data_IF_302075619984
#
_entry.id   IF_302075619984
#
_cell.length_a   1.000
_cell.length_b   1.000
_cell.length_c   1.000
_cell.angle_alpha   90.00
_cell.angle_beta   90.00
_cell.angle_gamma   90.00
#
_symmetry.space_group_name_H-M   'P 1'
#
loop_
_entity.id
_entity.type
_entity.pdbx_description
1 polymer ?
#
# COMPACT_ATOMS: atom_id res chain seq x y z
N UNK A 1 -26.25 19.26 -2.06
CA UNK A 1 -28.22 18.73 -2.75
C UNK A 1 -28.60 18.25 -1.56
N UNK A 2 -29.23 17.88 -1.17
CA UNK A 2 -29.89 16.36 -0.60
C UNK A 2 -30.10 15.41 -1.59
N UNK A 3 -29.28 14.41 -1.29
CA UNK A 3 -30.21 13.11 -2.11
C UNK A 3 -31.05 12.00 -1.71
N UNK A 4 -31.54 11.71 -2.31
CA UNK A 4 -33.01 11.13 -1.95
C UNK A 4 -33.22 9.74 -2.83
N UNK A 5 -33.66 9.20 -2.36
CA UNK A 5 -34.19 8.13 -3.17
C UNK A 5 -35.92 7.45 -3.28
N UNK A 6 -36.73 7.06 -3.92
CA UNK A 6 -37.82 6.18 -3.45
C UNK A 6 -37.84 5.11 -3.78
N UNK A 7 -38.07 4.02 -2.89
CA UNK A 7 -38.69 2.85 -2.49
C UNK A 7 -40.00 2.43 -2.49
N UNK A 8 -40.31 1.07 -2.77
CA UNK A 8 -41.32 0.56 -2.15
C UNK A 8 -41.24 -0.38 -1.06
N UNK A 9 -42.54 -0.17 -0.32
CA UNK A 9 -42.54 -0.34 1.17
C UNK A 9 -41.93 -2.26 0.79
N UNK A 10 -42.60 -2.78 0.01
CA UNK A 10 -41.92 -4.28 -0.27
C UNK A 10 -40.27 -4.53 -0.28
N UNK A 11 -39.81 -3.61 -0.69
CA UNK A 11 -38.52 -3.70 -0.53
C UNK A 11 -37.55 -3.41 0.44
N UNK A 12 -38.36 -2.76 1.49
CA UNK A 12 -37.94 -2.05 2.89
C UNK A 12 -38.40 -3.59 3.64
N UNK A 13 -39.23 -4.05 3.31
CA UNK A 13 -39.77 -5.75 4.13
C UNK A 13 -38.96 -6.96 3.66
N UNK A 14 -38.82 -6.91 2.69
CA UNK A 14 -37.93 -7.77 1.68
C UNK A 14 -36.08 -7.88 2.08
N UNK A 15 -36.06 -6.51 2.28
CA UNK A 15 -34.03 -6.50 2.69
C UNK A 15 -34.36 -6.30 4.46
N UNK A 16 -35.02 -6.38 4.84
CA UNK A 16 -35.47 -5.70 6.51
C UNK A 16 -34.64 -4.49 6.98
N UNK A 17 -34.54 -3.67 5.90
CA UNK A 17 -33.19 -2.81 6.06
C UNK A 17 -34.01 -1.23 6.32
N UNK A 18 -34.33 -0.29 6.65
CA UNK A 18 -34.24 1.47 6.53
C UNK A 18 -33.87 2.28 6.98
N UNK A 19 -32.62 1.90 6.77
CA UNK A 19 -31.31 3.10 6.61
C UNK A 19 -31.04 3.33 5.29
N UNK A 20 -31.03 4.93 5.32
CA UNK A 20 -30.94 5.35 3.99
C UNK A 20 -29.78 5.59 3.15
N UNK A 21 -28.44 4.94 3.35
CA UNK A 21 -27.14 4.25 3.32
C UNK A 21 -27.55 3.42 2.40
N UNK A 22 -28.27 2.34 2.98
CA UNK A 22 -28.46 1.00 2.24
C UNK A 22 -29.15 1.59 0.56
N UNK A 23 -30.47 2.43 0.80
CA UNK A 23 -31.21 2.97 -0.64
C UNK A 23 -30.12 4.09 -1.08
N UNK A 24 -29.22 4.15 -1.41
CA UNK A 24 -28.61 5.31 -1.83
C UNK A 24 -28.41 5.36 -3.57
N UNK A 25 -29.02 5.93 -4.23
CA UNK A 25 -29.38 5.85 -5.48
C UNK A 25 -27.91 5.37 -6.55
N UNK A 26 -27.11 5.46 -6.11
CA UNK A 26 -25.66 4.99 -6.56
C UNK A 26 -25.89 3.12 -6.60
N UNK A 27 -26.06 3.17 -5.10
CA UNK A 27 -26.32 1.49 -5.37
C UNK A 27 -27.72 0.46 -5.52
N UNK A 28 -28.87 1.66 -5.68
CA UNK A 28 -29.81 1.02 -6.09
C UNK A 28 -29.49 0.75 -7.85
N UNK A 29 -28.75 1.52 -8.60
CA UNK A 29 -28.67 1.69 -10.15
C UNK A 29 -27.61 0.32 -10.13
N UNK A 30 -26.58 -0.02 -9.60
CA UNK A 30 -26.00 -1.22 -9.74
C UNK A 30 -26.96 -2.66 -9.24
N UNK A 31 -27.54 -2.67 -7.91
CA UNK A 31 -27.80 -3.59 -7.67
C UNK A 31 -29.32 -3.98 -8.95
N UNK A 32 -29.34 -2.84 -9.89
CA UNK A 32 -30.71 -2.91 -10.72
C UNK A 32 -29.64 -3.38 -12.01
N UNK A 33 -27.91 -3.16 -12.48
CA UNK A 33 -27.45 -3.49 -13.88
C UNK A 33 -27.31 -4.93 -13.05
N UNK A 34 -26.74 -5.35 -12.02
CA UNK A 34 -26.61 -6.70 -11.56
C UNK A 34 -28.06 -7.90 -12.14
N UNK A 35 -28.74 -7.33 -11.53
CA UNK A 35 -30.15 -8.03 -11.45
C UNK A 35 -30.66 -8.35 -13.22
N UNK A 36 -30.23 -6.93 -14.12
CA UNK A 36 -30.23 -7.04 -15.24
C UNK A 36 -29.47 -7.83 -15.86
N UNK A 37 -28.29 -8.69 -15.55
CA UNK A 37 -26.94 -9.37 -16.22
C UNK A 37 -27.42 -10.69 -16.20
N UNK A 38 -27.21 -11.03 -17.33
CA UNK A 38 -28.39 -12.27 -18.08
C UNK A 38 -27.46 -13.79 -17.30
N UNK A 39 -26.52 -13.65 -17.10
CA UNK A 39 -25.32 -14.60 -16.01
C UNK A 39 -25.45 -14.39 -14.75
N UNK A 40 -25.86 -14.36 -13.28
CA UNK A 40 -25.51 -14.28 -12.11
C UNK A 40 -25.87 -14.95 -11.39
N UNK A 41 -24.86 -15.76 -10.25
CA UNK A 41 -24.88 -16.42 -9.13
C UNK A 41 -24.77 -15.86 -7.91
N UNK A 42 -25.16 -16.21 -7.27
CA UNK A 42 -24.46 -16.12 -5.66
C UNK A 42 -23.19 -16.60 -5.08
N UNK A 43 -21.94 -16.06 -4.52
CA UNK A 43 -20.80 -16.39 -3.92
C UNK A 43 -20.80 -17.73 -3.45
N UNK A 44 -21.41 -17.92 -2.65
CA UNK A 44 -21.79 -18.88 -1.80
C UNK A 44 -21.61 -20.51 -2.59
N UNK A 45 -22.09 -20.23 -3.78
CA UNK A 45 -22.51 -21.49 -4.60
C UNK A 45 -21.24 -21.66 -5.63
N UNK A 46 -19.84 -20.55 -5.38
CA UNK A 46 -18.96 -20.39 -5.96
C UNK A 46 -17.47 -21.09 -5.35
N UNK A 47 -17.79 -21.17 -3.98
CA UNK A 47 -16.88 -21.38 -2.66
C UNK A 47 -16.74 -22.45 -2.25
N UNK A 48 -15.57 -23.36 -1.66
CA UNK A 48 -15.63 -24.61 -0.82
C UNK A 48 -15.48 -23.49 0.83
N UNK A 49 -15.23 -22.68 1.18
CA UNK A 49 -15.21 -22.36 2.40
C UNK A 49 -15.36 -20.72 2.48
N UNK A 50 -15.40 -20.07 3.82
CA UNK A 50 -15.27 -19.08 3.72
C UNK A 50 -15.48 -18.76 5.09
N UNK A 51 -14.38 -18.18 6.08
CA UNK A 51 -14.03 -18.18 7.05
C UNK A 51 -13.62 -16.54 7.64
N UNK A 52 -13.93 -16.06 8.74
CA UNK A 52 -13.30 -15.14 9.34
C UNK A 52 -12.28 -15.12 10.24
N UNK A 53 -11.00 -14.42 9.85
CA UNK A 53 -10.20 -14.39 11.03
C UNK A 53 -10.43 -14.60 12.38
N UNK A 54 -9.31 -14.16 13.08
CA UNK A 54 -9.73 -14.42 15.09
C UNK A 54 -8.92 -13.30 15.23
N UNK A 55 -9.63 -12.33 16.51
CA UNK A 55 -8.33 -11.49 17.84
C UNK A 55 -7.75 -11.96 18.04
N UNK A 56 -6.46 -11.31 18.36
CA UNK A 56 -5.50 -11.72 19.24
C UNK A 56 -5.04 -10.43 20.42
N UNK A 57 -4.96 -10.93 21.36
CA UNK A 57 -4.71 -9.71 22.78
C UNK A 57 -3.15 -9.22 22.32
N UNK A 58 -1.99 -10.24 21.81
CA UNK A 58 -0.45 -10.42 21.95
C UNK A 58 0.00 -10.14 20.65
N UNK A 59 0.93 -9.49 20.54
CA UNK A 59 2.00 -9.78 19.71
C UNK A 59 3.39 -10.25 19.90
N UNK A 60 3.74 -10.75 18.82
CA UNK A 60 5.52 -11.38 19.84
C UNK A 60 6.58 -10.48 18.50
N UNK A 61 7.72 -10.42 18.86
CA UNK A 61 9.04 -10.08 17.77
C UNK A 61 9.13 -11.40 16.32
N UNK A 62 8.68 -12.17 17.03
CA UNK A 62 8.43 -13.55 15.99
C UNK A 62 7.99 -14.52 16.24
N UNK A 63 7.79 -15.50 15.44
CA UNK A 63 6.52 -15.90 15.39
C UNK A 63 6.02 -16.35 13.89
N UNK A 64 4.37 -17.08 14.11
CA UNK A 64 3.69 -16.86 12.83
C UNK A 64 3.16 -15.02 12.03
N UNK A 65 3.38 -15.37 11.11
CA UNK A 65 2.89 -13.83 10.34
C UNK A 65 1.08 -13.51 10.76
N UNK A 66 0.59 -12.14 11.42
CA UNK A 66 -0.33 -12.24 11.58
C UNK A 66 -0.62 -11.33 10.55
N UNK A 67 -1.52 -11.50 9.48
CA UNK A 67 -2.34 -10.68 8.86
C UNK A 67 -3.09 -9.61 9.36
N UNK A 68 -3.82 -8.44 9.36
CA UNK A 68 -4.31 -7.40 9.86
C UNK A 68 -4.44 -6.36 7.95
N UNK A 69 -5.88 -6.62 8.30
CA UNK A 69 -6.62 -5.67 7.38
C UNK A 69 -5.81 -4.70 6.52
N UNK A 70 -4.47 -3.68 7.30
CA UNK A 70 -3.69 -2.58 6.99
C UNK A 70 -2.88 -3.15 6.14
N UNK A 71 -2.51 -4.27 6.14
CA UNK A 71 -1.75 -5.02 5.39
C UNK A 71 -2.00 -5.07 4.16
N UNK A 72 -3.48 -4.98 3.59
CA UNK A 72 -4.08 -5.27 2.37
C UNK A 72 -4.37 -4.19 1.71
N UNK A 73 -3.42 -4.01 0.72
CA UNK A 73 -3.73 -2.82 -0.18
C UNK A 73 -4.21 -2.94 -1.49
N UNK A 74 -4.69 -1.26 -2.38
CA UNK A 74 -4.92 -1.46 -3.77
C UNK A 74 -3.68 -2.65 -4.52
N UNK A 75 -2.46 -2.51 -4.30
CA UNK A 75 -1.85 -3.57 -5.04
C UNK A 75 -1.21 -4.55 -4.88
N UNK A 76 -2.23 -4.88 -3.50
CA UNK A 76 -2.07 -6.57 -2.93
C UNK A 76 -1.23 -6.34 -1.52
N UNK A 77 -0.32 -6.75 -1.23
CA UNK A 77 0.28 -7.05 0.49
C UNK A 77 1.08 -6.11 0.58
N UNK A 78 1.45 -5.41 1.50
CA UNK A 78 2.32 -4.78 2.81
C UNK A 78 2.47 -5.07 4.18
N UNK A 79 3.65 -5.58 3.53
CA UNK A 79 4.57 -6.49 4.77
C UNK A 79 5.25 -5.40 5.93
N UNK A 80 5.30 -4.31 5.55
CA UNK A 80 6.20 -3.65 6.02
C UNK A 80 6.23 -3.12 7.94
N UNK A 81 4.77 -3.15 8.08
CA UNK A 81 4.53 -3.73 9.14
C UNK A 81 3.64 -4.69 9.69
N UNK A 82 4.16 -6.15 9.68
CA UNK A 82 3.89 -6.97 10.21
C UNK A 82 3.46 -7.57 11.91
N UNK A 83 2.69 -7.98 12.01
CA UNK A 83 2.56 -8.68 13.33
C UNK A 83 2.64 -9.84 13.28
N UNK A 84 3.23 -10.94 14.59
CA UNK A 84 3.67 -12.57 14.66
C UNK A 84 3.24 -12.58 15.99
N UNK A 85 2.19 -13.74 15.95
CA UNK A 85 1.47 -14.73 17.07
C UNK A 85 2.37 -15.78 17.44
N UNK A 86 2.21 -15.96 18.90
CA UNK A 86 3.01 -17.10 19.19
C UNK A 86 2.88 -18.29 18.39
N UNK A 87 3.93 -19.43 18.13
CA UNK A 87 4.28 -20.46 17.84
C UNK A 87 3.30 -21.57 18.00
N UNK A 88 2.93 -21.48 19.10
CA UNK A 88 2.19 -23.05 20.13
C UNK A 88 0.68 -22.61 19.13
N UNK A 89 0.83 -22.94 17.67
CA UNK A 89 -0.51 -22.82 16.69
C UNK A 89 -1.07 -24.32 16.79
N UNK A 90 -0.89 -25.36 17.84
CA UNK A 90 -1.95 -26.13 18.12
C UNK A 90 -3.37 -25.48 19.09
N UNK A 91 -3.21 -24.43 19.47
CA UNK A 91 -4.63 -23.51 19.51
C UNK A 91 -5.47 -22.78 18.82
N UNK A 92 -4.67 -22.41 17.58
CA UNK A 92 -5.34 -21.68 16.81
C UNK A 92 -5.85 -23.25 15.30
N UNK A 93 -7.16 -22.79 15.53
CA UNK A 93 -8.19 -23.77 14.41
C UNK A 93 -7.21 -23.34 13.22
N UNK A 94 -7.27 -24.46 12.48
CA UNK A 94 -6.44 -24.32 10.82
C UNK A 94 -7.12 -24.12 9.66
N UNK A 95 -8.60 -23.52 10.25
CA UNK A 95 -9.51 -22.84 9.50
C UNK A 95 -9.24 -21.26 9.06
N UNK A 96 -8.75 -20.76 9.68
CA UNK A 96 -8.17 -19.42 9.69
C UNK A 96 -6.88 -19.38 9.32
N UNK A 97 -6.09 -20.40 9.29
CA UNK A 97 -5.20 -20.01 8.80
C UNK A 97 -5.17 -19.99 7.46
N UNK A 98 -4.40 -19.23 5.91
CA UNK A 98 -4.18 -19.16 4.70
C UNK A 98 -3.64 -19.90 4.23
N UNK A 99 -3.88 -20.53 2.69
CA UNK A 99 -2.38 -21.26 1.85
C UNK A 99 -2.47 -20.44 1.38
N UNK A 100 -1.34 -20.23 0.11
CA UNK A 100 -0.88 -20.12 -0.73
C UNK A 100 -2.50 -20.54 -2.40
N UNK A 101 -2.79 -19.19 -2.96
CA UNK A 101 -4.00 -19.44 -3.96
C UNK A 101 -5.62 -19.18 -3.22
N UNK A 102 -6.06 -19.15 -1.51
CA UNK A 102 -6.41 -18.40 -1.07
C UNK A 102 -7.44 -17.29 -1.74
N UNK A 103 -8.18 -17.10 -1.50
CA UNK A 103 -8.63 -15.32 -1.43
C UNK A 103 -8.57 -15.07 0.05
N UNK A 104 -8.34 -13.45 -0.20
CA UNK A 104 -8.30 -12.51 1.26
C UNK A 104 -8.93 -11.44 0.97
N UNK A 105 -10.09 -10.99 1.82
CA UNK A 105 -10.91 -9.85 1.20
C UNK A 105 -10.97 -9.22 2.98
N UNK A 106 -10.54 -8.02 2.94
CA UNK A 106 -10.63 -7.23 4.01
C UNK A 106 -12.25 -6.77 3.97
N UNK A 107 -12.71 -6.97 5.46
CA UNK A 107 -14.18 -6.75 5.47
C UNK A 107 -14.55 -5.64 6.25
N UNK A 108 -13.40 -4.76 6.95
CA UNK A 108 -13.56 -3.53 8.06
C UNK A 108 -12.51 -2.37 7.27
N UNK A 109 -12.97 -1.12 7.04
CA UNK A 109 -11.83 -0.21 6.44
C UNK A 109 -11.42 -0.21 5.38
N UNK A 110 -10.67 -1.20 4.69
CA UNK A 110 -10.81 -0.94 3.74
C UNK A 110 -11.84 -2.41 2.53
N UNK A 111 -13.00 -2.13 3.21
CA UNK A 111 -13.81 -3.03 2.35
C UNK A 111 -14.17 -3.37 0.55
N UNK A 112 -13.79 -4.73 0.66
CA UNK A 112 -13.52 -5.15 -0.48
C UNK A 112 -12.44 -5.50 -1.32
N UNK A 113 -11.55 -4.79 -0.37
CA UNK A 113 -10.15 -5.11 -1.43
C UNK A 113 -9.62 -6.63 -1.21
N UNK A 114 -9.26 -7.17 -2.24
CA UNK A 114 -9.41 -8.47 -2.81
C UNK A 114 -8.00 -9.01 -3.21
N UNK A 115 -7.03 -10.06 -2.95
CA UNK A 115 -6.09 -10.24 -3.24
C UNK A 115 -5.91 -11.84 -2.95
N UNK A 116 -5.00 -12.58 -3.91
CA UNK A 116 -4.68 -13.94 -3.96
C UNK A 116 -3.77 -14.24 -2.68
N UNK A 117 -3.55 -14.93 -2.10
CA UNK A 117 -2.32 -15.49 -0.63
C UNK A 117 -1.29 -15.98 -1.28
N UNK A 118 -0.30 -15.13 -1.87
CA UNK A 118 1.17 -15.97 -2.49
C UNK A 118 1.83 -16.55 -0.87
N UNK A 119 3.01 -16.88 -2.01
CA UNK A 119 4.07 -17.62 -1.07
C UNK A 119 4.46 -17.66 0.55
N UNK A 120 4.54 -16.53 0.42
CA UNK A 120 4.89 -15.27 1.51
C UNK A 120 4.49 -15.50 2.64
N UNK A 121 2.52 -15.53 2.42
CA UNK A 121 2.06 -15.82 3.29
C UNK A 121 1.19 -17.28 3.54
N UNK A 122 1.82 -18.01 2.65
CA UNK A 122 1.23 -19.39 3.05
C UNK A 122 1.69 -19.81 4.43
N UNK A 123 0.61 -20.23 5.12
CA UNK A 123 0.39 -20.68 6.94
C UNK A 123 -0.02 -19.41 7.57
N UNK A 124 0.21 -18.20 7.17
CA UNK A 124 0.10 -17.26 8.21
C UNK A 124 -1.47 -17.34 8.93
N UNK A 125 -1.80 -16.41 9.78
CA UNK A 125 -3.15 -16.45 10.62
C UNK A 125 -3.12 -15.09 9.89
N UNK A 126 -4.83 -14.67 9.53
CA UNK A 126 -6.04 -13.75 9.74
C UNK A 126 -6.46 -12.81 11.08
N UNK A 127 -6.27 -11.65 10.75
CA UNK A 127 -7.20 -10.91 11.93
C UNK A 127 -8.37 -10.98 12.02
N UNK A 128 -9.25 -10.51 12.72
CA UNK A 128 -10.99 -10.63 12.48
C UNK A 128 -11.71 -9.85 11.39
N UNK A 129 -10.50 -9.33 11.00
CA UNK A 129 -11.08 -7.74 9.68
C UNK A 129 -10.74 -8.46 8.70
N UNK A 130 -10.25 -9.59 8.21
CA UNK A 130 -10.08 -10.41 6.77
C UNK A 130 -11.03 -11.48 6.55
N UNK A 131 -11.41 -11.52 5.69
CA UNK A 131 -12.53 -12.78 5.34
C UNK A 131 -11.10 -13.60 4.41
N UNK A 132 -10.89 -15.01 4.85
CA UNK A 132 -10.32 -16.20 3.96
C UNK A 132 -11.65 -16.38 2.84
N UNK A 133 -11.27 -16.54 1.96
CA UNK A 133 -12.47 -17.55 1.12
C UNK A 133 -11.82 -18.47 -0.27
N UNK A 134 -12.11 -19.96 0.18
CA UNK A 134 -11.24 -20.96 -0.77
C UNK A 134 -12.68 -20.88 -1.91
N UNK A 135 -11.74 -20.78 -3.19
CA UNK A 135 -12.72 -20.50 -4.75
C UNK A 135 -12.72 -22.31 -5.06
N UNK A 136 -14.32 -21.98 -5.23
CA UNK A 136 -14.33 -24.01 -6.36
C UNK A 136 -13.73 -23.14 -7.54
N UNK A 137 -13.08 -23.56 -8.33
CA UNK A 137 -11.89 -23.32 -9.75
C UNK A 137 -12.84 -24.48 -11.03
N UNK A 138 -13.84 -25.34 -10.04
CA UNK A 138 -14.12 -25.90 -10.87
C UNK A 138 -15.82 -25.27 -11.70
N UNK A 139 -15.88 -23.93 -11.21
CA UNK A 139 -17.46 -23.17 -11.01
C UNK A 139 -17.00 -21.59 -12.05
N UNK A 140 -15.62 -21.29 -11.37
CA UNK A 140 -15.06 -20.18 -11.68
C UNK A 140 -13.68 -19.51 -11.60
N UNK A 141 -12.79 -19.13 -12.72
CA UNK A 141 -11.58 -18.56 -12.37
C UNK A 141 -11.24 -18.07 -11.39
N UNK A 142 -10.56 -18.46 -10.24
CA UNK A 142 -10.75 -16.88 -9.49
C UNK A 142 -9.49 -16.24 -9.82
N UNK A 143 -8.47 -16.27 -10.80
CA UNK A 143 -8.30 -14.68 -11.34
C UNK A 143 -9.62 -13.74 -11.96
N UNK A 144 -10.37 -14.18 -12.17
CA UNK A 144 -11.18 -13.25 -12.88
C UNK A 144 -12.29 -12.79 -11.98
N UNK A 145 -12.27 -14.13 -10.92
CA UNK A 145 -13.30 -13.49 -9.41
C UNK A 145 -12.28 -12.55 -8.73
N UNK A 146 -10.87 -12.43 -8.51
CA UNK A 146 -10.18 -11.07 -8.00
C UNK A 146 -10.51 -9.61 -8.62
N UNK A 147 -10.15 -9.72 -10.26
CA UNK A 147 -10.90 -8.93 -10.93
C UNK A 147 -12.44 -8.36 -10.59
N UNK A 148 -12.93 -9.20 -10.82
CA UNK A 148 -14.63 -8.87 -10.43
C UNK A 148 -14.75 -8.01 -8.63
N UNK A 149 -14.58 -8.67 -7.93
CA UNK A 149 -14.39 -8.11 -6.32
C UNK A 149 -13.88 -7.29 -6.03
N UNK A 150 -12.64 -6.79 -6.87
CA UNK A 150 -12.49 -5.31 -7.02
C UNK A 150 -13.08 -4.24 -7.90
N UNK A 151 -13.66 -4.61 -8.74
CA UNK A 151 -14.65 -3.86 -9.66
C UNK A 151 -15.20 -2.82 -9.04
N UNK A 152 -15.56 -1.65 -9.22
CA UNK A 152 -16.38 -0.11 -8.67
C UNK A 152 -18.27 -1.26 -8.60
N UNK A 153 -18.34 -1.58 -9.40
CA UNK A 153 -19.53 -2.61 -9.12
C UNK A 153 -19.91 -3.31 -7.65
N UNK A 154 -18.52 -4.54 -7.75
CA UNK A 154 -18.69 -5.26 -6.49
C UNK A 154 -18.34 -4.53 -5.36
N UNK A 155 -17.46 -3.36 -5.81
CA UNK A 155 -16.90 -2.77 -4.05
C UNK A 155 -18.37 -2.09 -3.75
N UNK A 156 -18.90 -1.59 -4.44
CA UNK A 156 -20.32 -0.38 -4.08
C UNK A 156 -21.16 -1.54 -3.73
N UNK A 157 -21.57 -3.25 -4.39
CA UNK A 157 -22.37 -3.94 -3.64
C UNK A 157 -21.95 -4.38 -2.20
N UNK A 158 -20.77 -4.49 -1.96
CA UNK A 158 -19.94 -4.75 -0.47
C UNK A 158 -20.44 -3.70 0.35
N UNK A 159 -20.40 -2.55 0.27
CA UNK A 159 -20.16 -1.17 0.75
C UNK A 159 -22.09 -0.99 1.46
N UNK A 160 -22.75 -1.04 0.16
CA UNK A 160 -24.00 -1.21 0.61
C UNK A 160 -24.67 -2.44 1.30
N UNK A 161 -24.31 -3.53 1.27
CA UNK A 161 -24.25 -5.01 2.39
C UNK A 161 -23.85 -4.57 3.64
N UNK A 162 -22.70 -3.74 3.50
CA UNK A 162 -22.11 -3.21 5.15
C UNK A 162 -23.23 -2.83 6.24
N UNK A 163 -22.37 -3.11 7.59
CA UNK A 163 -23.44 -2.80 8.55
C UNK A 163 -22.66 -1.82 9.15
N UNK A 164 -23.09 -1.08 10.28
CA UNK A 164 -22.33 -0.35 11.10
C UNK A 164 -22.12 1.31 11.09
N UNK A 165 -22.67 1.72 12.18
CA UNK A 165 -22.29 3.67 11.87
C UNK A 165 -21.05 4.15 12.04
N UNK A 166 -19.95 3.40 13.14
CA UNK A 166 -18.72 4.23 13.70
C UNK A 166 -18.08 2.94 12.86
N UNK A 167 -17.59 1.98 12.68
CA UNK A 167 -17.22 0.87 12.12
C UNK A 167 -17.68 0.37 11.28
N UNK A 168 -17.33 0.67 9.80
CA UNK A 168 -18.74 -0.02 8.78
C UNK A 168 -18.01 -1.54 8.58
N UNK A 169 -18.79 -2.54 8.41
CA UNK A 169 -18.31 -4.05 8.40
C UNK A 169 -19.24 -4.61 7.38
N UNK A 170 -18.75 -5.64 6.42
CA UNK A 170 -19.04 -6.61 5.41
C UNK A 170 -19.35 -7.74 6.43
N UNK A 171 -20.56 -8.50 6.72
CA UNK A 171 -20.78 -9.73 7.61
C UNK A 171 -20.28 -10.90 6.17
N UNK A 172 -19.65 -12.22 7.36
CA UNK A 172 -20.00 -13.45 6.33
C UNK A 172 -21.12 -13.37 5.75
N UNK A 173 -22.50 -13.26 5.67
CA UNK A 173 -23.83 -13.32 5.29
C UNK A 173 -23.45 -12.65 4.40
N UNK A 174 -23.32 -11.21 4.13
CA UNK A 174 -23.69 -10.51 3.22
C UNK A 174 -22.67 -10.95 1.93
N UNK A 175 -21.26 -11.00 2.45
CA UNK A 175 -20.35 -11.97 1.68
C UNK A 175 -20.87 -12.85 0.85
N UNK A 176 -21.23 -14.18 1.44
CA UNK A 176 -21.67 -14.79 0.84
C UNK A 176 -22.88 -15.11 -0.28
N UNK A 177 -23.85 -13.80 0.23
CA UNK A 177 -24.83 -13.41 -0.38
C UNK A 177 -24.39 -12.18 -1.61
N UNK A 178 -23.05 -11.83 -1.80
CA UNK A 178 -22.67 -11.10 -2.87
C UNK A 178 -23.44 -12.06 -4.61
N UNK A 179 -24.11 -10.72 -5.04
CA UNK A 179 -24.19 -11.18 -6.61
C UNK A 179 -22.90 -11.51 -7.27
N UNK A 180 -22.92 -12.17 -8.26
CA UNK A 180 -21.67 -12.38 -9.08
C UNK A 180 -21.79 -12.38 -10.65
N UNK A 181 -21.07 -11.66 -11.23
CA UNK A 181 -21.71 -11.78 -12.52
C UNK A 181 -20.39 -13.24 -13.59
N UNK A 182 -21.33 -13.99 -13.83
CA UNK A 182 -20.48 -15.58 -14.44
C UNK A 182 -20.37 -15.15 -15.82
N UNK A 183 -19.49 -14.24 -16.44
CA UNK A 183 -19.53 -14.84 -17.71
C UNK A 183 -19.34 -16.18 -19.20
N UNK A 184 -18.99 -15.85 -19.89
CA UNK A 184 -18.38 -17.23 -20.98
C UNK A 184 -17.00 -17.51 -20.24
N UNK A 185 -16.54 -18.51 -20.28
CA UNK A 185 -15.35 -19.07 -20.23
C UNK A 185 -14.13 -18.45 -20.67
N UNK A 186 -14.81 -17.97 -22.45
CA UNK A 186 -13.24 -17.00 -22.79
C UNK A 186 -13.04 -15.98 -22.20
N UNK A 187 -14.35 -14.87 -21.62
CA UNK A 187 -14.04 -13.22 -20.87
C UNK A 187 -13.36 -14.10 -19.93
N UNK A 188 -13.55 -14.81 -18.85
CA UNK A 188 -13.06 -15.28 -17.71
C UNK A 188 -11.52 -15.47 -17.87
N UNK A 189 -11.71 -16.19 -19.24
CA UNK A 189 -10.19 -16.88 -19.19
C UNK A 189 -9.20 -15.33 -19.61
N UNK A 190 -9.48 -14.35 -20.53
CA UNK A 190 -8.86 -13.02 -21.05
C UNK A 190 -9.13 -12.48 -19.80
N UNK A 191 -10.06 -11.79 -18.84
CA UNK A 191 -9.76 -11.07 -17.36
C UNK A 191 -8.84 -11.94 -16.71
N UNK A 192 -8.72 -13.18 -16.68
CA UNK A 192 -7.92 -14.33 -15.63
C UNK A 192 -6.58 -13.60 -15.95
N UNK A 193 -6.09 -13.83 -17.61
CA UNK A 193 -4.68 -13.82 -17.62
C UNK A 193 -4.25 -12.66 -17.76
N UNK A 194 -4.93 -11.25 -17.35
CA UNK A 194 -4.66 -10.16 -16.84
C UNK A 194 -4.38 -9.56 -15.17
N UNK A 195 -4.65 -10.25 -15.01
CA UNK A 195 -4.61 -10.61 -13.49
C UNK A 195 -3.74 -11.60 -12.74
N UNK A 196 -3.35 -13.04 -13.73
CA UNK A 196 -2.60 -13.06 -13.76
C UNK A 196 -0.58 -12.81 -13.73
N UNK A 197 -0.83 -12.13 -15.04
CA UNK A 197 -0.09 -10.95 -15.83
C UNK A 197 0.26 -9.72 -14.32
N UNK A 198 -0.72 -9.52 -13.99
CA UNK A 198 -0.61 -8.42 -13.04
C UNK A 198 0.34 -9.09 -11.50
N UNK A 199 0.10 -9.90 -11.26
CA UNK A 199 0.66 -10.93 -9.89
C UNK A 199 2.49 -11.02 -10.23
N UNK A 200 2.47 -11.68 -11.76
CA UNK A 200 3.88 -11.98 -12.21
C UNK A 200 4.28 -10.29 -12.10
N UNK A 201 3.95 -9.25 -12.49
CA UNK A 201 5.04 -7.88 -12.83
C UNK A 201 4.97 -7.74 -11.31
N UNK A 202 3.77 -7.80 -10.50
CA UNK A 202 3.88 -7.11 -9.25
C UNK A 202 4.72 -8.18 -8.40
N UNK A 203 5.20 -9.77 -8.38
CA UNK A 203 6.41 -10.02 -8.39
C UNK A 203 7.85 -9.65 -8.51
N UNK A 204 8.27 -9.27 -10.00
CA UNK A 204 8.82 -8.50 -10.62
C UNK A 204 9.73 -7.74 -10.37
N UNK A 205 8.80 -6.71 -9.88
CA UNK A 205 8.71 -4.99 -9.34
C UNK A 205 9.34 -5.21 -7.75
N UNK A 206 8.79 -6.28 -7.01
CA UNK A 206 9.40 -6.78 -5.66
C UNK A 206 11.05 -6.99 -5.88
N UNK A 207 10.90 -7.97 -6.61
CA UNK A 207 12.58 -8.89 -7.12
C UNK A 207 13.64 -7.57 -7.44
N UNK A 208 12.93 -7.42 -8.26
CA UNK A 208 14.32 -5.85 -9.03
C UNK A 208 14.50 -4.89 -8.03
N UNK A 209 13.38 -4.24 -6.94
CA UNK A 209 13.52 -3.82 -5.71
C UNK A 209 14.58 -4.11 -4.77
N UNK A 210 14.84 -5.66 -4.54
CA UNK A 210 15.29 -6.43 -3.58
C UNK A 210 16.88 -6.54 -3.79
N UNK A 211 16.64 -6.85 -5.74
CA UNK A 211 18.10 -6.80 -6.27
C UNK A 211 19.22 -5.41 -6.31
N UNK A 212 18.18 -4.45 -6.66
CA UNK A 212 18.84 -3.27 -6.15
C UNK A 212 19.64 -2.71 -4.46
N UNK A 213 18.64 -3.14 -3.62
CA UNK A 213 18.92 -3.13 -2.18
C UNK A 213 20.04 -4.04 -1.69
N UNK A 214 19.94 -4.71 -2.19
CA UNK A 214 21.12 -6.38 -2.17
C UNK A 214 22.45 -5.52 -2.66
N UNK A 215 22.32 -5.02 -4.00
CA UNK A 215 23.41 -4.79 -4.73
C UNK A 215 24.11 -3.66 -3.67
N UNK A 216 23.35 -2.39 -3.61
CA UNK A 216 23.42 -1.37 -2.83
C UNK A 216 24.56 -2.34 -1.42
N UNK A 217 23.58 -2.84 -0.98
CA UNK A 217 24.49 -3.35 0.49
C UNK A 217 25.78 -4.05 0.07
N UNK A 218 25.96 -4.91 -1.11
CA UNK A 218 27.25 -6.01 -1.40
C UNK A 218 28.33 -5.03 -1.30
N UNK A 219 27.84 -3.62 -2.26
CA UNK A 219 29.43 -2.41 -2.76
C UNK A 219 29.42 -2.01 -1.72
N UNK A 220 28.94 -1.52 -0.78
CA UNK A 220 28.78 -1.09 0.36
C UNK A 220 29.71 -2.32 1.76
N UNK A 221 29.54 -3.45 1.37
CA UNK A 221 29.95 -4.23 2.67
C UNK A 221 29.28 -4.44 3.40
N UNK A 222 27.77 -4.17 3.31
CA UNK A 222 26.98 -4.35 4.72
C UNK A 222 25.92 -5.72 3.97
N UNK A 223 26.01 -6.51 3.37
CA UNK A 223 25.87 -7.55 3.40
C UNK A 223 25.57 -8.63 4.67
N UNK A 224 24.16 -8.72 4.50
CA UNK A 224 23.92 -9.45 6.50
C UNK A 224 24.27 -9.04 7.64
N UNK A 225 24.95 -7.48 7.02
CA UNK A 225 24.80 -6.54 8.17
C UNK A 225 23.37 -6.47 9.42
N UNK A 226 23.69 -7.05 10.29
CA UNK A 226 22.63 -6.75 11.11
C UNK A 226 22.85 -5.89 12.52
N UNK A 227 22.63 -5.03 12.66
CA UNK A 227 23.05 -3.84 14.29
C UNK A 227 22.43 -4.39 15.16
N UNK A 228 23.45 -4.63 16.82
CA UNK A 228 23.16 -4.99 17.85
C UNK A 228 22.80 -4.44 18.51
N UNK A 229 21.16 -4.68 18.90
CA UNK A 229 20.98 -3.30 20.12
C UNK A 229 21.25 -3.99 21.64
N UNK A 230 21.77 -3.01 22.28
CA UNK A 230 22.56 -3.48 23.57
C UNK A 230 21.22 -2.51 24.84
N UNK A 231 21.09 -3.79 25.36
CA UNK A 231 19.87 -3.49 26.41
C UNK A 231 21.22 -2.95 27.76
N UNK A 232 22.13 -2.42 27.81
CA UNK A 232 22.94 -1.46 28.54
C UNK A 232 24.49 -0.88 28.14
N UNK A 233 24.75 -0.01 28.18
CA UNK A 233 25.67 1.03 27.73
C UNK A 233 26.38 2.00 28.60
N UNK A 234 26.76 2.34 27.90
CA UNK A 234 27.53 4.05 28.55
C UNK A 234 27.81 4.93 27.36
N UNK A 235 27.47 6.10 28.02
CA UNK A 235 27.89 7.16 26.34
C UNK A 235 28.67 8.22 27.21
N UNK A 236 29.23 8.84 26.62
CA UNK A 236 30.10 9.93 27.31
C UNK A 236 29.58 11.06 27.65
N UNK A 237 29.55 11.75 28.77
CA UNK A 237 29.24 13.09 28.91
C UNK A 237 29.09 14.31 27.84
N UNK A 238 30.58 14.28 27.48
CA UNK A 238 30.91 15.21 26.55
C UNK A 238 30.21 14.83 24.99
N UNK A 239 29.50 13.92 24.96
CA UNK A 239 29.01 13.80 23.83
C UNK A 239 27.42 14.03 23.88
N UNK A 240 27.11 13.63 24.92
CA UNK A 240 25.62 14.40 25.25
C UNK A 240 25.55 15.90 25.16
N UNK A 241 26.55 16.74 25.95
CA UNK A 241 26.66 17.78 25.65
C UNK A 241 26.71 18.64 24.17
N UNK A 242 27.74 17.56 23.82
CA UNK A 242 27.69 17.92 22.07
C UNK A 242 26.56 17.98 21.01
N UNK A 243 25.53 16.29 21.38
CA UNK A 243 24.48 16.31 21.15
C UNK A 243 23.09 17.07 21.31
N UNK A 244 23.10 17.67 22.57
CA UNK A 244 22.07 18.51 23.67
C UNK A 244 20.83 17.09 23.84
N UNK A 245 21.49 16.10 23.76
CA UNK A 245 20.51 15.29 23.92
C UNK A 245 21.23 13.98 25.39
N UNK A 246 20.46 13.83 26.11
CA UNK A 246 20.10 13.07 27.41
C UNK A 246 20.04 11.50 27.17
N UNK A 247 18.57 11.37 26.03
CA UNK A 247 18.02 10.41 26.28
C UNK A 247 18.71 8.97 25.61
N UNK A 248 18.78 7.97 25.95
CA UNK A 248 18.97 6.54 25.82
C UNK A 248 18.93 6.03 24.30
N UNK A 249 17.51 6.25 23.82
CA UNK A 249 17.82 5.91 22.49
C UNK A 249 18.99 6.23 21.40
N UNK A 250 19.25 7.52 21.80
CA UNK A 250 20.38 8.44 20.76
C UNK A 250 21.62 8.15 20.69
N UNK A 251 21.39 7.09 21.92
CA UNK A 251 23.15 6.56 21.94
C UNK A 251 23.05 5.51 22.29
N UNK A 252 22.30 4.28 21.25
CA UNK A 252 21.99 3.20 21.48
C UNK A 252 23.14 2.65 20.27
N UNK A 253 24.66 1.91 20.83
CA UNK A 253 25.63 1.34 19.76
C UNK A 253 24.93 0.98 18.48
N UNK A 254 24.20 0.39 18.09
CA UNK A 254 23.57 0.05 16.72
C UNK A 254 23.64 1.09 16.05
N UNK A 255 23.13 2.77 16.24
CA UNK A 255 22.74 3.27 15.30
C UNK A 255 24.17 3.53 15.06
N UNK A 256 25.19 3.79 15.62
CA UNK A 256 26.47 3.88 14.95
C UNK A 256 27.06 2.73 14.59
N UNK A 257 27.07 1.65 14.57
CA UNK A 257 27.82 0.69 14.08
C UNK A 257 27.55 0.73 12.19
N UNK A 258 26.46 1.08 11.65
CA UNK A 258 26.26 1.42 10.06
C UNK A 258 27.24 2.23 9.47
N UNK A 259 27.83 3.60 10.49
CA UNK A 259 28.20 4.28 9.77
C UNK A 259 29.87 4.19 10.06
N UNK A 260 30.32 3.26 11.10
CA UNK A 260 31.53 2.73 11.18
C UNK A 260 31.59 1.50 10.38
N UNK A 261 31.30 0.40 9.93
CA UNK A 261 31.21 0.16 9.27
C UNK A 261 31.39 0.34 7.69
N UNK A 262 30.81 1.50 7.21
CA UNK A 262 31.11 1.92 6.40
C UNK A 262 32.45 2.88 6.02
N UNK A 263 33.00 3.24 7.36
CA UNK A 263 34.03 3.73 7.36
C UNK A 263 35.05 2.79 7.09
N UNK A 264 34.84 1.31 7.92
CA UNK A 264 35.94 0.48 7.70
C UNK A 264 36.23 0.01 6.55
N UNK A 265 35.41 -0.06 5.49
CA UNK A 265 35.37 -0.29 4.39
C UNK A 265 35.68 0.74 3.05
N UNK A 266 36.44 1.65 3.96
CA UNK A 266 36.82 3.28 3.35
C UNK A 266 35.85 4.06 2.20
N UNK A 267 34.07 3.39 2.42
CA UNK A 267 33.37 4.29 1.79
C UNK A 267 33.40 5.87 1.93
N UNK A 268 33.13 6.61 1.05
CA UNK A 268 33.23 8.21 1.24
C UNK A 268 31.90 8.20 1.47
N UNK A 269 31.84 9.03 2.74
CA UNK A 269 30.32 9.80 3.52
C UNK A 269 29.99 11.13 3.42
N UNK A 270 28.97 11.67 2.46
CA UNK A 270 28.94 12.93 2.55
C UNK A 270 27.57 13.00 3.11
N UNK A 271 27.57 14.55 3.60
CA UNK A 271 26.49 14.99 3.89
C UNK A 271 25.31 15.34 3.23
N UNK A 272 23.95 14.65 3.15
CA UNK A 272 22.87 15.01 2.44
C UNK A 272 22.73 16.65 1.55
N UNK A 273 23.10 17.40 2.88
CA UNK A 273 23.42 19.07 2.35
C UNK A 273 24.11 19.44 0.77
N UNK A 274 25.23 18.23 0.77
CA UNK A 274 25.95 18.50 -0.77
C UNK A 274 25.47 17.92 -1.73
N UNK A 275 24.18 17.47 -1.50
CA UNK A 275 23.78 17.10 -2.76
C UNK A 275 22.18 17.93 -2.86
N UNK A 276 21.49 19.00 -1.80
CA UNK A 276 20.37 19.09 -2.00
C UNK A 276 21.43 20.81 -2.17
N UNK A 277 20.07 21.50 -3.76
CA UNK A 277 19.81 22.68 -3.80
C UNK A 277 18.51 23.81 -3.38
N UNK A 278 17.64 23.08 -2.81
CA UNK A 278 16.90 23.48 -1.75
C UNK A 278 16.03 22.05 -1.41
N UNK A 279 15.35 22.36 -0.51
CA UNK A 279 14.33 22.37 0.27
C UNK A 279 12.62 23.14 1.03
N UNK A 280 11.83 22.38 0.46
CA UNK A 280 10.57 22.66 0.80
C UNK A 280 9.16 21.75 1.32
N UNK A 281 8.85 22.40 2.60
CA UNK A 281 8.06 22.03 2.76
C UNK A 281 6.49 21.79 2.57
N UNK A 282 6.05 20.70 2.52
CA UNK A 282 4.77 20.78 1.94
C UNK A 282 3.38 21.40 3.08
N UNK A 283 2.05 21.49 3.42
CA UNK A 283 1.49 22.52 4.27
C UNK A 283 0.32 21.59 4.65
N UNK A 284 -0.06 22.23 5.68
CA UNK A 284 -1.41 21.86 6.70
C UNK A 284 -2.28 22.71 6.44
N UNK A 285 -3.41 22.05 5.61
CA UNK A 285 -4.59 22.90 5.64
C UNK A 285 -5.68 22.93 6.81
N UNK A 286 -5.39 22.41 7.66
CA UNK A 286 -6.22 22.05 8.74
C UNK A 286 -7.17 20.64 8.23
N UNK A 287 -7.58 20.36 9.53
CA UNK A 287 -8.97 19.00 9.51
C UNK A 287 -10.04 19.52 8.57
N UNK A 288 -10.62 20.56 9.34
CA UNK A 288 -11.64 21.13 8.72
C UNK A 288 -11.64 21.42 6.91
N UNK A 289 -10.31 20.98 6.81
CA UNK A 289 -10.74 21.31 4.99
C UNK A 289 -10.57 19.73 4.39
N UNK A 290 -10.52 19.31 5.17
CA UNK A 290 -10.72 17.29 4.68
C UNK A 290 -12.01 16.95 4.26
N UNK A 291 -12.00 16.32 2.96
CA UNK A 291 -12.98 15.68 2.53
C UNK A 291 -13.13 14.29 2.10
N UNK A 292 -13.96 13.74 1.80
CA UNK A 292 -13.89 12.12 1.25
C UNK A 292 -13.84 12.13 -0.05
N UNK A 293 -14.24 12.90 -0.78
CA UNK A 293 -13.77 13.38 -1.99
C UNK A 293 -13.30 14.61 -2.44
N UNK A 294 -12.73 14.73 -3.90
CA UNK A 294 -11.74 15.49 -4.32
C UNK A 294 -10.30 15.21 -5.16
N UNK A 295 -9.67 16.12 -4.81
CA UNK A 295 -8.34 16.29 -5.13
C UNK A 295 -7.00 15.68 -3.80
N UNK A 296 -6.09 14.35 -3.92
CA UNK A 296 -5.79 13.80 -2.90
C UNK A 296 -4.81 15.13 -2.32
N UNK A 297 -5.01 14.65 -0.85
CA UNK A 297 -4.55 15.38 0.03
C UNK A 297 -2.98 14.41 0.55
N UNK A 298 -1.91 14.26 0.04
CA UNK A 298 -0.48 13.34 0.55
C UNK A 298 0.01 13.60 1.27
N UNK A 299 -0.45 12.92 2.69
CA UNK A 299 -0.29 12.72 3.89
C UNK A 299 0.92 11.54 3.67
N UNK A 300 2.20 11.65 4.74
CA UNK A 300 2.64 10.61 5.07
C UNK A 300 2.31 8.97 4.96
N UNK A 301 0.87 8.66 5.31
CA UNK A 301 0.51 7.25 5.15
C UNK A 301 0.63 7.51 3.40
N UNK A 302 0.28 8.61 2.41
CA UNK A 302 -0.11 7.90 1.42
C UNK A 302 1.47 7.76 0.89
N UNK A 303 2.33 8.21 1.03
CA UNK A 303 3.87 8.25 0.30
C UNK A 303 4.58 6.44 0.81
N UNK A 304 4.95 5.83 -0.38
CA UNK A 304 5.60 4.53 -0.03
C UNK A 304 7.46 4.99 -0.70
N UNK A 305 7.77 3.66 -0.45
CA UNK A 305 9.14 3.55 -1.44
C UNK A 305 8.67 3.15 -2.81
N UNK A 306 7.53 2.87 -3.20
CA UNK A 306 7.08 2.07 -4.29
C UNK A 306 6.20 3.22 -4.76
N UNK A 307 6.17 4.83 -4.21
CA UNK A 307 5.14 5.50 -5.40
C UNK A 307 3.87 5.93 -4.34
N UNK A 308 3.06 6.85 -4.94
CA UNK A 308 1.75 7.22 -3.93
C UNK A 308 0.83 5.68 -3.83
N UNK A 309 -0.12 5.87 -2.26
CA UNK A 309 -0.73 5.22 -2.12
C UNK A 309 -2.26 5.84 -1.56
N UNK A 310 -3.23 5.12 -1.86
CA UNK A 310 -4.96 5.73 -1.07
C UNK A 310 -5.26 5.36 0.24
N UNK A 311 -4.20 4.38 0.93
CA UNK A 311 -4.24 4.57 2.26
C UNK A 311 -4.47 5.42 3.45
N UNK A 312 -5.99 5.81 4.01
CA UNK A 312 -6.68 6.44 4.73
C UNK A 312 -6.75 8.00 4.35
N UNK A 313 -7.06 7.66 2.76
CA UNK A 313 -7.17 9.15 1.89
C UNK A 313 -7.53 10.08 2.31
N UNK A 314 -7.10 11.34 2.29
CA UNK A 314 -8.12 12.37 2.33
C UNK A 314 -8.10 13.10 1.48
N UNK A 315 -8.84 14.23 1.11
CA UNK A 315 -8.94 15.04 -0.08
C UNK A 315 -9.76 16.66 0.30
N UNK A 316 -8.79 17.29 -0.64
CA UNK A 316 -9.20 19.28 -0.35
C UNK A 316 -10.25 19.19 -2.16
N UNK A 317 -11.23 20.28 -1.52
CA UNK A 317 -12.34 20.78 -2.42
C UNK A 317 -11.69 21.26 -3.40
N UNK A 318 -11.76 21.15 -4.49
CA UNK A 318 -11.53 22.10 -6.14
C UNK A 318 -10.74 23.31 -5.59
N UNK A 319 -11.58 23.97 -5.00
CA UNK A 319 -10.83 25.45 -4.82
C UNK A 319 -9.49 26.16 -4.22
N UNK A 320 -9.69 24.93 -2.90
CA UNK A 320 -8.10 25.29 -2.09
C UNK A 320 -7.29 24.66 -2.67
N UNK A 321 -7.27 23.45 -3.24
CA UNK A 321 -6.75 22.60 -4.43
C UNK A 321 -5.38 23.99 -5.40
N UNK A 322 -6.77 24.41 -5.93
CA UNK A 322 -5.96 25.83 -7.23
C UNK A 322 -5.28 26.72 -6.44
N UNK A 323 -5.89 27.25 -5.41
CA UNK A 323 -4.84 28.28 -4.69
C UNK A 323 -3.30 27.32 -3.99
N UNK A 324 -3.46 26.07 -4.21
CA UNK A 324 -2.26 25.68 -3.56
C UNK A 324 -1.48 25.13 -4.97
N UNK A 325 -1.90 24.39 -5.65
CA UNK A 325 -1.44 23.34 -6.33
C UNK A 325 0.28 24.23 -7.15
N UNK A 326 0.48 25.53 -7.21
CA UNK A 326 1.53 26.08 -7.71
C UNK A 326 2.71 25.67 -6.83
N UNK A 327 2.32 25.55 -5.84
CA UNK A 327 3.50 25.68 -4.41
C UNK A 327 3.71 24.20 -3.60
N UNK A 328 2.69 23.25 -3.92
CA UNK A 328 2.70 21.92 -3.09
C UNK A 328 2.28 20.84 -4.04
N UNK A 329 1.98 21.02 -5.08
CA UNK A 329 1.96 20.00 -6.24
C UNK A 329 2.89 19.31 -6.57
N UNK A 330 3.24 17.73 -6.13
CA UNK A 330 4.74 17.14 -6.65
C UNK A 330 4.16 17.23 -8.16
N UNK A 331 5.13 17.30 -8.83
CA UNK A 331 5.91 17.23 -10.23
C UNK A 331 6.26 15.78 -10.20
N UNK A 332 6.21 14.85 -12.07
CA UNK A 332 7.18 14.22 -12.39
C UNK A 332 8.64 14.65 -11.83
N UNK A 333 9.68 13.51 -11.03
CA UNK A 333 10.91 14.09 -11.51
C UNK A 333 11.40 14.91 -9.93
N UNK A 334 10.34 15.22 -9.14
CA UNK A 334 10.49 15.93 -8.01
C UNK A 334 11.07 14.45 -6.53
N UNK A 335 11.88 14.90 -5.81
CA UNK A 335 12.10 13.94 -4.63
C UNK A 335 11.43 14.37 -3.57
N UNK A 336 10.79 13.53 -3.08
CA UNK A 336 9.74 13.37 -1.86
C UNK A 336 10.82 12.86 -0.75
N UNK A 337 10.57 13.27 0.86
CA UNK A 337 10.98 12.91 1.92
C UNK A 337 10.01 12.85 3.20
N UNK A 338 9.86 11.90 3.68
CA UNK A 338 9.04 12.05 4.85
C UNK A 338 9.61 12.56 5.96
N UNK A 339 9.25 13.65 6.70
CA UNK A 339 10.09 13.61 7.88
C UNK A 339 8.96 13.56 9.40
N UNK A 340 8.07 12.95 8.79
CA UNK A 340 7.42 13.20 10.58
C UNK A 340 6.45 11.54 10.50
N UNK A 341 6.41 11.00 11.75
CA UNK A 341 5.35 9.75 11.46
C UNK A 341 6.59 8.39 11.20
N UNK A 342 6.41 8.24 10.07
CA UNK A 342 7.49 7.28 9.14
C UNK A 342 8.67 8.05 8.20
N UNK A 343 9.92 8.53 9.01
CA UNK A 343 10.26 10.05 8.60
C UNK A 343 11.66 9.27 7.06
N UNK A 344 11.59 7.68 6.93
CA UNK A 344 12.95 7.35 6.21
C UNK A 344 11.88 7.06 4.62
N UNK A 345 11.05 7.04 4.53
CA UNK A 345 10.50 7.20 3.03
C UNK A 345 10.80 8.02 1.96
N UNK A 346 12.07 7.98 1.15
CA UNK A 346 12.35 8.64 -0.27
C UNK A 346 11.86 8.27 -1.25
N UNK A 347 11.00 8.76 -2.23
CA UNK A 347 10.40 8.27 -3.56
C UNK A 347 11.01 9.68 -4.25
N UNK A 348 11.37 9.06 -5.91
CA UNK A 348 10.87 10.17 -6.94
C UNK A 348 10.01 10.08 -7.78
N UNK A 349 8.97 10.86 -7.70
CA UNK A 349 8.10 11.06 -8.09
C UNK A 349 8.15 10.80 -10.02
N UNK A 350 6.94 9.70 -10.53
CA UNK A 350 7.39 8.77 -11.96
C UNK A 350 6.03 9.69 -12.32
N UNK A 351 4.80 9.86 -11.86
CA UNK A 351 3.41 10.26 -12.74
C UNK A 351 3.45 11.54 -12.04
N UNK A 352 2.54 12.14 -12.65
CA UNK A 352 1.85 13.14 -12.20
C UNK A 352 0.32 13.26 -11.75
N UNK A 353 0.43 13.54 -10.25
CA UNK A 353 -0.64 13.29 -9.44
C UNK A 353 -1.42 14.88 -9.12
N UNK A 354 -2.37 14.99 -9.14
CA UNK A 354 -3.42 16.29 -8.96
C UNK A 354 -3.56 16.39 -7.52
N UNK A 355 -2.21 16.53 -6.64
CA UNK A 355 -2.62 16.83 -5.25
C UNK A 355 -1.75 17.29 -4.43
N UNK A 356 -2.09 17.61 -3.21
CA UNK A 356 -1.10 18.84 -2.75
C UNK A 356 -0.53 17.92 -1.46
N UNK A 357 1.00 17.92 -1.07
CA UNK A 357 1.83 17.12 -0.40
C UNK A 357 1.28 18.02 0.97
N UNK A 358 1.32 17.06 1.56
CA UNK A 358 0.95 17.50 3.28
C UNK A 358 2.52 18.37 3.99
N UNK A 359 2.57 18.72 5.45
CA UNK A 359 3.93 19.76 5.94
C UNK A 359 4.67 18.18 6.54
N UNK A 360 4.16 17.16 6.34
CA UNK A 360 4.93 16.05 6.71
C UNK A 360 6.27 15.21 5.81
N UNK A 361 5.91 15.78 4.61
CA UNK A 361 6.44 15.85 3.34
C UNK A 361 7.40 16.73 2.77
N UNK A 362 8.85 16.60 3.12
CA UNK A 362 9.79 17.37 2.23
C UNK A 362 9.74 17.63 0.78
N UNK A 363 10.10 18.21 -0.30
CA UNK A 363 10.62 18.37 -1.75
C UNK A 363 11.22 18.57 -1.81
N UNK A 364 12.62 17.89 -1.84
CA UNK A 364 13.79 17.56 -2.05
C UNK A 364 14.43 18.04 -3.42
N UNK A 365 14.93 19.27 -3.94
CA UNK A 365 15.55 19.75 -5.09
C UNK A 365 17.22 19.21 -5.10
N UNK A 366 17.34 18.37 -5.94
CA UNK A 366 18.51 17.22 -5.97
C UNK A 366 19.88 17.74 -7.13
N UNK A 367 20.99 18.11 -7.01
CA UNK A 367 21.55 18.47 -7.84
C UNK A 367 22.17 16.83 -8.68
N UNK A 368 21.49 16.75 -9.56
CA UNK A 368 21.56 15.42 -10.29
C UNK A 368 23.20 15.46 -11.05
N UNK A 369 24.07 16.31 -11.23
CA UNK A 369 25.39 16.37 -11.54
C UNK A 369 26.33 15.72 -10.28
N UNK A 370 25.90 15.47 -9.20
CA UNK A 370 26.33 15.21 -8.20
C UNK A 370 26.16 13.49 -7.78
N UNK A 371 25.14 13.35 -8.09
CA UNK A 371 24.14 11.68 -7.32
C UNK A 371 22.97 11.52 -8.19
N UNK A 372 22.77 10.18 -8.66
CA UNK A 372 21.62 9.80 -9.15
C UNK A 372 20.41 9.71 -7.68
N UNK A 373 19.23 10.13 -8.13
CA UNK A 373 17.96 10.78 -7.31
C UNK A 373 18.02 9.20 -6.60
N UNK A 374 17.27 8.08 -7.72
CA UNK A 374 16.81 6.68 -7.76
C UNK A 374 17.90 6.14 -6.58
N UNK A 375 19.48 5.92 -6.80
CA UNK A 375 20.32 5.96 -5.84
C UNK A 375 20.33 6.53 -4.41
N UNK A 376 19.97 7.74 -4.54
CA UNK A 376 20.05 8.24 -2.93
C UNK A 376 18.46 8.17 -2.56
N UNK A 377 17.62 7.84 -2.86
CA UNK A 377 16.07 7.16 -2.65
C UNK A 377 16.47 5.94 -1.83
N UNK A 378 17.16 5.20 -2.87
CA UNK A 378 17.47 3.75 -2.19
C UNK A 378 18.22 3.66 -0.91
N UNK A 379 19.57 4.58 -0.60
CA UNK A 379 20.11 5.14 0.24
C UNK A 379 19.24 5.21 1.58
N UNK A 380 18.39 6.35 1.05
CA UNK A 380 17.77 7.05 2.17
C UNK A 380 16.94 5.20 3.01
N UNK A 381 16.16 5.25 1.90
CA UNK A 381 15.41 3.86 2.48
C UNK A 381 15.73 2.88 2.94
N UNK A 382 16.63 2.53 3.07
CA UNK A 382 18.03 1.36 3.36
C UNK A 382 17.60 1.15 5.27
N UNK A 383 19.27 0.49 5.43
CA UNK A 383 19.36 0.42 6.76
C UNK A 383 20.38 1.55 7.17
N UNK A 384 20.85 2.18 5.76
CA UNK A 384 21.60 3.16 5.98
C UNK A 384 20.99 4.21 6.65
N UNK A 385 20.02 4.98 5.85
CA UNK A 385 18.92 5.48 6.06
C UNK A 385 17.93 5.61 7.37
N UNK A 386 17.57 4.32 7.45
CA UNK A 386 16.88 4.26 8.12
C UNK A 386 17.85 4.38 10.25
N UNK A 387 18.53 3.67 10.41
CA UNK A 387 19.37 3.65 11.64
C UNK A 387 19.96 5.06 11.84
N UNK A 388 20.24 5.66 10.64
CA UNK A 388 20.34 7.27 11.13
C UNK A 388 19.44 8.34 11.74
N UNK A 389 18.69 7.96 10.65
CA UNK A 389 16.97 8.77 11.03
C UNK A 389 16.38 8.29 12.64
N UNK A 390 15.96 7.10 12.37
CA UNK A 390 15.53 6.67 13.97
C UNK A 390 16.88 7.66 15.07
N UNK A 391 17.62 7.33 14.47
CA UNK A 391 18.99 7.71 16.15
C UNK A 391 18.47 9.51 16.20
N UNK A 392 18.15 10.37 14.98
CA UNK A 392 18.04 11.50 15.23
C UNK A 392 16.45 11.87 15.43
N UNK A 393 15.51 10.98 14.83
CA UNK A 393 14.26 11.63 14.92
C UNK A 393 13.60 11.74 16.62
N UNK A 394 13.39 12.44 17.01
CA UNK A 394 12.59 12.80 18.26
C UNK A 394 10.89 12.59 18.65
N UNK A 395 10.65 12.23 19.77
CA UNK A 395 9.28 12.54 19.63
C UNK A 395 8.73 10.81 20.57
N UNK A 396 7.83 11.03 21.70
CA UNK A 396 7.70 9.79 22.44
C UNK A 396 6.21 9.38 21.13
N UNK A 397 5.87 9.40 20.54
CA UNK A 397 4.43 8.76 19.86
C UNK A 397 4.66 9.35 18.53
N UNK A 398 4.87 10.46 18.24
CA UNK A 398 4.96 10.80 16.59
C UNK A 398 6.76 10.99 16.22
N UNK A 399 7.06 10.35 15.57
CA UNK A 399 8.70 10.75 15.10
C UNK A 399 8.72 12.04 14.34
N UNK A 400 9.98 13.12 14.69
CA UNK A 400 9.62 14.10 14.02
C UNK A 400 11.75 14.40 13.61
N UNK A 401 11.22 14.55 12.70
CA UNK A 401 13.00 15.03 12.16
C UNK A 401 13.11 16.26 11.08
N UNK A 402 13.98 17.22 12.13
CA UNK A 402 14.04 18.54 11.36
C UNK A 402 14.86 18.29 10.06
N UNK A 403 14.42 19.53 9.60
CA UNK A 403 14.98 20.05 8.47
C UNK A 403 17.09 19.54 8.07
N UNK A 404 16.93 20.44 9.77
CA UNK A 404 18.77 20.68 9.61
C UNK A 404 19.82 19.26 10.24
N UNK A 405 18.59 17.83 11.04
CA UNK A 405 18.71 17.26 10.70
C UNK A 405 18.88 16.37 9.62
N UNK A 406 18.11 16.30 8.57
CA UNK A 406 17.80 15.96 6.84
C UNK A 406 19.30 15.93 6.59
N UNK A 407 19.54 17.45 6.64
CA UNK A 407 20.84 18.44 5.84
C UNK A 407 22.06 17.37 6.12
N UNK A 408 22.12 16.64 7.66
CA UNK A 408 23.09 15.94 8.50
C UNK A 408 23.48 14.81 7.85
N UNK A 409 22.41 13.95 7.18
CA UNK A 409 22.17 12.21 6.74
C UNK A 409 23.74 12.18 5.96
N UNK A 410 24.49 11.40 6.23
CA UNK A 410 25.46 10.74 5.78
C UNK A 410 25.09 9.57 4.19
N UNK A 411 25.21 9.87 3.30
CA UNK A 411 25.28 9.74 2.43
C UNK A 411 26.85 8.67 1.78
N UNK A 412 26.61 7.14 1.85
CA UNK A 412 27.64 7.08 0.98
C UNK A 412 27.83 7.20 -0.84
N UNK A 413 28.40 7.69 -1.16
CA UNK A 413 28.89 8.13 -2.42
C UNK A 413 30.08 6.56 -3.00
N UNK A 414 29.05 5.87 -3.71
CA UNK A 414 29.31 5.19 -4.73
C UNK A 414 30.05 5.70 -6.00
N UNK A 415 31.04 5.03 -7.19
CA UNK A 415 31.03 5.01 -8.32
C UNK A 415 29.85 5.26 -9.13
N UNK A 416 29.85 6.38 -10.15
CA UNK A 416 28.89 6.91 -10.73
C UNK A 416 28.09 5.81 -11.42
N UNK A 417 28.94 4.98 -12.52
CA UNK A 417 28.63 3.85 -12.86
C UNK A 417 28.12 2.48 -12.25
N UNK A 418 28.39 2.32 -10.39
CA UNK A 418 27.69 1.34 -9.87
C UNK A 418 26.26 2.22 -9.31
N UNK A 419 26.22 4.02 -9.25
CA UNK A 419 24.74 4.16 -9.16
C UNK A 419 23.85 4.13 -9.93
N UNK A 420 24.22 4.28 -11.62
CA UNK A 420 23.50 4.01 -12.55
C UNK A 420 22.88 2.36 -12.75
N UNK A 421 23.52 1.49 -12.60
CA UNK A 421 23.40 0.43 -12.36
C UNK A 421 22.03 -0.16 -10.85
N UNK A 422 22.52 0.37 -10.17
CA UNK A 422 21.50 0.67 -8.86
C UNK A 422 20.20 1.07 -9.70
N UNK A 423 20.43 2.50 -9.44
CA UNK A 423 19.04 3.11 -10.12
C UNK A 423 18.56 2.64 -11.51
N UNK A 424 19.11 1.81 -12.28
CA UNK A 424 18.54 1.00 -12.98
C UNK A 424 17.09 -0.07 -13.10
N UNK A 425 18.04 -0.74 -11.64
CA UNK A 425 17.43 -1.93 -11.16
C UNK A 425 15.96 -1.34 -10.35
N UNK A 426 16.07 -0.22 -9.96
CA UNK A 426 15.25 0.55 -9.07
C UNK A 426 14.04 1.05 -10.28
N UNK A 427 14.39 1.78 -11.58
CA UNK A 427 13.41 2.00 -12.23
C UNK A 427 12.83 0.95 -13.11
N UNK A 428 13.49 0.10 -13.12
CA UNK A 428 12.37 -1.20 -13.81
C UNK A 428 11.46 -2.14 -12.86
N UNK A 429 12.04 -1.80 -11.75
CA UNK A 429 10.95 -1.81 -10.50
C UNK A 429 9.66 -0.98 -10.53
N UNK A 430 9.73 0.24 -10.82
CA UNK A 430 8.46 1.09 -10.86
C UNK A 430 7.98 0.91 -12.05
N UNK A 431 8.48 0.55 -13.42
CA UNK A 431 7.82 0.42 -14.35
C UNK A 431 7.38 -0.95 -14.30
N UNK A 432 7.67 -2.13 -14.08
CA UNK A 432 7.45 -3.66 -14.13
C UNK A 432 5.86 -3.09 -12.63
N UNK A 433 5.43 -1.99 -11.53
CA UNK A 433 4.53 -1.78 -10.79
C UNK A 433 3.76 -1.37 -11.59
N UNK A 434 4.52 -0.24 -12.29
CA UNK A 434 2.90 0.52 -13.21
C UNK A 434 2.08 -0.34 -14.20
N UNK A 435 3.17 -0.85 -14.97
CA UNK A 435 2.46 -1.98 -16.00
C UNK A 435 1.80 -3.09 -15.05
N UNK A 436 1.93 -3.19 -13.92
CA UNK A 436 0.68 -4.43 -13.25
C UNK A 436 -0.30 -3.55 -12.91
N UNK A 437 -0.07 -2.06 -12.34
CA UNK A 437 -1.27 -1.42 -11.60
C UNK A 437 -2.38 -1.25 -13.36
N UNK A 438 -1.67 -1.12 -14.60
CA UNK A 438 -2.54 -0.46 -15.78
C UNK A 438 -3.25 -2.27 -15.98
N UNK A 439 -2.84 -3.56 -15.71
CA UNK A 439 -3.52 -4.71 -16.40
C UNK A 439 -5.02 -4.91 -14.93
N UNK A 440 -4.20 -4.38 -13.88
CA UNK A 440 -5.70 -4.65 -12.78
C UNK A 440 -6.58 -3.80 -12.90
N UNK A 441 -6.12 -2.22 -13.46
CA UNK A 441 -7.74 -1.31 -14.08
C UNK A 441 -8.09 -1.65 -15.52
N UNK A 442 -7.39 -2.52 -16.14
CA UNK A 442 -8.17 -2.93 -17.26
C UNK A 442 -8.73 -3.89 -16.92
N UNK A 443 -8.26 -4.94 -15.80
CA UNK A 443 -9.22 -6.17 -16.06
C UNK A 443 -10.59 -5.83 -14.92
N UNK A 444 -10.03 -5.28 -13.84
CA UNK A 444 -11.61 -4.20 -13.11
C UNK A 444 -12.59 -3.31 -14.48
N UNK A 445 -11.85 -2.90 -15.43
CA UNK A 445 -13.10 -1.99 -16.46
C UNK A 445 -13.87 -3.04 -17.32
N UNK A 446 -13.04 -4.42 -17.52
CA UNK A 446 -13.60 -5.14 -18.91
C UNK A 446 -14.61 -5.84 -18.14
N UNK A 447 -14.52 -6.18 -16.47
CA UNK A 447 -15.99 -6.91 -15.97
C UNK A 447 -16.67 -6.07 -15.88
N UNK A 448 -16.42 -4.49 -15.78
CA UNK A 448 -17.90 -3.75 -15.65
C UNK A 448 -18.59 -3.28 -17.00
N UNK A 449 -17.49 -3.17 -18.17
CA UNK A 449 -18.14 -3.08 -19.59
C UNK A 449 -18.88 -3.79 -20.06
N UNK A 450 -18.60 -5.75 -19.09
CA UNK A 450 -19.30 -6.71 -19.78
C UNK A 450 -21.19 -6.88 -18.61
N UNK A 451 -20.79 -5.45 -17.70
CA UNK A 451 -21.65 -5.75 -17.00
C UNK A 451 -22.45 -4.96 -18.04
N UNK A 452 -22.38 -3.15 -18.06
CA UNK A 452 -22.96 -2.20 -18.35
C UNK A 452 -23.10 -2.80 -20.05
N UNK A 453 -22.78 -3.29 -20.76
CA UNK A 453 -23.02 -3.67 -22.06
C UNK A 453 -23.03 -4.72 -22.52
N UNK A 454 -21.88 -5.33 -22.39
CA UNK A 454 -21.74 -6.85 -23.26
C UNK A 454 -20.58 -7.62 -23.23
N UNK A 455 -20.36 -8.66 -22.95
CA UNK A 455 -19.22 -9.25 -22.80
C UNK A 455 -17.78 -9.22 -24.38
N UNK A 456 -19.02 -9.01 -25.27
CA UNK A 456 -18.21 -8.81 -26.94
C UNK A 456 -17.55 -7.35 -26.18
N UNK A 457 -18.18 -6.18 -26.00
CA UNK A 457 -17.54 -4.93 -25.60
C UNK A 457 -15.99 -5.31 -24.89
N UNK A 458 -16.43 -6.15 -24.00
CA UNK A 458 -15.31 -6.11 -22.61
C UNK A 458 -13.63 -6.98 -23.60
N UNK A 459 -14.34 -8.00 -24.23
CA UNK A 459 -13.40 -8.50 -25.15
C UNK A 459 -12.72 -7.36 -26.23
N UNK A 460 -13.52 -6.81 -26.97
CA UNK A 460 -12.73 -5.49 -27.69
C UNK A 460 -12.28 -4.73 -27.02
N UNK A 461 -12.12 -4.49 -26.01
CA UNK A 461 -11.83 -2.97 -24.90
C UNK A 461 -10.64 -4.17 -24.03
N UNK A 462 -10.12 -5.06 -23.49
CA UNK A 462 -9.21 -6.23 -23.88
C UNK A 462 -8.00 -5.77 -24.97
N UNK A 463 -8.93 -6.65 -26.33
CA UNK A 463 -8.00 -6.26 -27.32
C UNK A 463 -7.22 -5.37 -27.80
N UNK A 464 -8.03 -3.99 -27.76
CA UNK A 464 -7.33 -2.61 -28.25
C UNK A 464 -6.49 -2.19 -26.94
N UNK A 465 -5.98 -2.70 -25.52
CA UNK A 465 -4.83 -2.41 -25.09
C UNK A 465 -3.77 -2.96 -24.87
N UNK A 466 -3.90 -4.62 -25.43
CA UNK A 466 -3.08 -5.69 -25.38
C UNK A 466 -1.81 -5.21 -26.79
N UNK A 467 -2.66 -3.98 -27.96
CA UNK A 467 -2.02 -4.01 -29.07
C UNK A 467 -1.29 -2.62 -28.34
N UNK A 468 -1.17 -1.74 -27.73
CA UNK A 468 -0.75 -0.57 -27.34
C UNK A 468 0.46 -0.56 -26.54
#
# INVERSE_FOLDING_TARGET
MAVFSIVKLSELEGAKRIDAEYYKPEYLNICSKLNASGSKIFLKRLIKEIVSGSYVDSYFEKGTLYLRVNNITEFGFDLSDVKFVDVDFSKIPDKIKIKTGDLVLGRTGTIGITHLVDERLNGSVISQHITKIVVDENHINKYYLVAYLNSNLARKQMMRESLGSMQVELTLDATKNLIIFLPLNDLQARIGKLIQEFYELQRCSQNLYSQAENLLLEELGLKDFKPKYEKNYTANLSNAFSAHRVDAEYFQPAYEEVIEKLRENNIELLPLRKFILGIQKGIEPGSENYQDEGKPFIRVSNLSKYGFTDRDQKYLNEELYQQLREAYEPKQGDFLLTKDATPWIAYVVKEQIEGIISSGILRLQINENEIDKEYLALCINSIIGKMQIERDCGGSVILHWKPEQVKRLQIPLLPLETQQKIASLVQQSHEARKKAKELLEVAKRAVEIAIENNEREALDYISKVEVK
#
